data_IF_565652657838
#
_entry.id   IF_565652657838
#
_cell.length_a   1.000
_cell.length_b   1.000
_cell.length_c   1.000
_cell.angle_alpha   90.00
_cell.angle_beta   90.00
_cell.angle_gamma   90.00
#
_symmetry.space_group_name_H-M   'P 1'
#
loop_
_entity.id
_entity.type
_entity.pdbx_description
1 polymer ?
#
# COMPACT_ATOMS: atom_id res chain seq x y z
N UNK A 1 81.79 39.10 21.41
CA UNK A 1 81.72 37.46 22.57
C UNK A 1 80.74 37.74 24.01
N UNK A 2 80.18 39.30 23.88
CA UNK A 2 79.34 39.20 25.20
C UNK A 2 78.22 39.66 25.07
N UNK A 3 77.22 39.22 24.03
CA UNK A 3 76.11 39.51 23.97
C UNK A 3 74.97 38.88 23.72
N UNK A 4 75.55 37.03 24.00
CA UNK A 4 74.54 35.77 24.06
C UNK A 4 73.95 35.60 25.17
N UNK A 5 74.48 35.91 26.26
CA UNK A 5 74.00 35.35 28.03
C UNK A 5 72.53 35.99 28.34
N UNK A 6 72.23 36.92 28.00
CA UNK A 6 71.25 37.33 28.59
C UNK A 6 69.59 37.38 28.11
N UNK A 7 69.42 36.37 27.42
CA UNK A 7 68.26 35.51 26.34
C UNK A 7 67.71 34.10 26.81
N UNK A 8 68.28 33.78 27.88
CA UNK A 8 68.15 32.24 28.22
C UNK A 8 67.40 32.35 29.73
N UNK A 9 67.34 33.61 30.26
CA UNK A 9 66.42 33.25 31.86
C UNK A 9 65.32 33.52 31.68
N UNK A 10 65.03 34.51 30.46
CA UNK A 10 63.97 34.93 30.36
C UNK A 10 63.02 33.84 29.81
N UNK A 11 63.49 33.14 28.98
CA UNK A 11 62.46 31.96 28.10
C UNK A 11 62.11 31.00 29.29
N UNK A 12 63.23 30.69 30.36
CA UNK A 12 62.65 29.49 31.63
C UNK A 12 61.38 29.60 32.03
N UNK A 13 61.60 31.45 32.37
CA UNK A 13 60.43 31.68 33.47
C UNK A 13 58.89 31.64 32.72
N UNK A 14 58.53 32.02 31.49
CA UNK A 14 57.55 32.31 31.47
C UNK A 14 57.39 30.27 30.65
N UNK A 15 57.95 29.77 30.39
CA UNK A 15 57.70 28.08 30.45
C UNK A 15 56.99 27.93 31.68
N UNK A 16 57.57 28.36 32.74
CA UNK A 16 57.29 27.40 33.68
C UNK A 16 55.71 27.84 34.14
N UNK A 17 55.68 29.31 34.55
CA UNK A 17 54.05 29.75 34.53
C UNK A 17 53.30 29.15 33.34
N UNK A 18 53.59 29.23 32.00
CA UNK A 18 52.50 28.80 30.82
C UNK A 18 52.43 27.22 31.70
N UNK A 19 53.17 26.24 31.67
CA UNK A 19 53.40 24.71 32.07
C UNK A 19 52.56 25.00 33.64
N UNK A 20 52.38 25.60 34.28
CA UNK A 20 51.82 25.49 35.76
C UNK A 20 50.33 25.96 35.28
N UNK A 21 49.89 27.06 34.55
CA UNK A 21 48.16 27.26 34.11
C UNK A 21 48.31 26.65 33.15
N UNK A 22 48.89 25.30 32.36
CA UNK A 22 48.32 24.43 31.35
C UNK A 22 48.18 23.22 32.18
N UNK A 23 48.68 23.16 33.30
CA UNK A 23 48.70 22.16 34.52
C UNK A 23 47.37 22.44 35.27
N UNK A 24 47.11 23.13 35.50
CA UNK A 24 45.60 24.23 36.73
C UNK A 24 44.73 23.81 35.67
N UNK A 25 44.78 24.54 34.17
CA UNK A 25 43.37 24.26 33.10
C UNK A 25 42.83 22.60 33.12
N UNK A 26 44.05 21.34 32.83
CA UNK A 26 43.96 20.22 32.54
C UNK A 26 43.02 19.69 34.23
N UNK A 27 43.53 20.32 34.83
CA UNK A 27 42.97 19.40 36.64
C UNK A 27 42.12 19.90 36.63
N UNK A 28 41.06 21.58 36.44
CA UNK A 28 40.09 22.02 35.76
C UNK A 28 39.28 20.47 35.48
N UNK A 29 40.05 20.69 34.23
CA UNK A 29 39.19 20.17 32.81
C UNK A 29 38.99 18.48 33.53
N UNK A 30 39.58 17.68 34.43
CA UNK A 30 39.52 16.58 35.33
C UNK A 30 39.04 16.80 36.13
N UNK A 31 38.13 18.02 36.74
CA UNK A 31 37.22 18.17 38.10
C UNK A 31 36.03 18.40 37.17
N UNK A 32 36.22 19.01 36.07
CA UNK A 32 34.21 18.77 35.56
C UNK A 32 33.74 17.88 34.77
N UNK A 33 35.02 16.43 34.65
CA UNK A 33 34.05 15.47 34.21
C UNK A 33 33.53 14.52 34.96
N UNK A 34 33.01 14.55 36.45
CA UNK A 34 32.29 13.60 37.28
C UNK A 34 30.93 14.59 38.12
N UNK A 35 30.13 15.18 36.76
CA UNK A 35 28.81 15.02 37.30
C UNK A 35 27.67 13.77 36.76
N UNK A 36 28.17 13.32 38.00
CA UNK A 36 27.24 11.86 38.12
C UNK A 36 25.89 12.24 37.48
N UNK A 37 25.70 11.69 36.49
CA UNK A 37 24.24 12.00 36.17
C UNK A 37 23.68 11.09 37.42
N UNK A 38 22.83 11.71 38.32
CA UNK A 38 21.62 11.20 39.31
C UNK A 38 20.74 10.46 38.69
N UNK A 39 20.79 8.86 38.05
CA UNK A 39 19.92 8.17 37.73
C UNK A 39 18.83 8.12 38.92
N UNK A 40 17.69 8.65 39.00
CA UNK A 40 16.81 7.70 39.94
C UNK A 40 15.90 6.35 39.57
N UNK A 41 16.33 5.26 40.41
CA UNK A 41 15.57 4.33 40.08
C UNK A 41 14.26 4.40 40.41
N UNK A 42 13.11 3.72 40.01
CA UNK A 42 11.51 3.85 40.08
C UNK A 42 11.44 2.29 39.95
N UNK A 43 10.54 1.93 40.99
CA UNK A 43 10.06 0.34 41.58
C UNK A 43 8.73 0.44 41.38
N UNK A 44 7.79 -0.63 41.24
CA UNK A 44 6.40 -0.78 41.46
C UNK A 44 6.19 -1.91 40.58
N UNK A 45 4.94 -2.40 40.83
CA UNK A 45 4.02 -3.23 40.93
C UNK A 45 2.69 -2.70 39.38
N UNK A 46 2.60 -3.54 38.62
CA UNK A 46 1.70 -3.35 37.92
C UNK A 46 0.66 -4.31 37.59
N UNK A 47 -0.70 -4.16 38.21
CA UNK A 47 -1.73 -4.70 38.53
C UNK A 47 -2.95 -4.37 37.46
N UNK A 48 -3.99 -5.64 37.21
CA UNK A 48 -4.75 -5.06 36.41
C UNK A 48 -6.30 -4.78 37.19
N UNK A 49 -6.96 -3.86 37.12
CA UNK A 49 -8.05 -3.06 37.14
C UNK A 49 -8.99 -3.78 37.98
N UNK A 50 -9.75 -4.97 36.91
CA UNK A 50 -10.71 -5.82 37.19
C UNK A 50 -10.59 -6.92 38.57
N UNK A 51 -9.32 -7.55 38.07
CA UNK A 51 -9.05 -8.47 39.84
C UNK A 51 -7.95 -8.47 40.20
N UNK A 52 -6.88 -7.29 40.38
CA UNK A 52 -5.81 -7.34 40.96
C UNK A 52 -4.80 -7.84 40.61
N UNK A 53 -4.90 -8.97 39.77
CA UNK A 53 -3.88 -9.77 39.12
C UNK A 53 -2.66 -9.19 38.92
N UNK A 54 -1.26 -9.42 39.01
CA UNK A 54 -0.45 -9.21 38.29
C UNK A 54 -0.19 -9.27 37.04
N UNK A 55 0.43 -7.83 36.16
CA UNK A 55 0.66 -7.85 34.64
C UNK A 55 2.35 -8.56 34.39
N UNK A 56 2.20 -9.76 34.01
CA UNK A 56 3.30 -10.28 33.64
C UNK A 56 3.71 -9.74 31.87
N UNK A 57 4.65 -9.16 32.02
CA UNK A 57 5.27 -8.73 30.77
C UNK A 57 4.98 -7.50 30.15
N UNK A 58 4.18 -6.54 31.09
CA UNK A 58 3.84 -5.36 30.74
C UNK A 58 5.71 -4.49 30.42
N UNK A 59 5.03 -3.56 29.66
CA UNK A 59 6.47 -2.65 29.31
C UNK A 59 6.15 -1.28 30.07
N UNK A 60 7.73 -0.98 30.66
CA UNK A 60 7.34 0.52 31.28
C UNK A 60 8.96 1.26 30.48
N UNK A 61 8.07 2.23 29.51
CA UNK A 61 9.41 3.25 28.85
C UNK A 61 9.14 4.63 29.75
N UNK A 62 9.91 5.35 29.79
CA UNK A 62 10.44 6.96 29.95
C UNK A 62 9.91 7.38 28.70
N UNK A 63 9.08 8.58 28.87
CA UNK A 63 8.71 9.32 27.45
C UNK A 63 10.16 10.20 27.40
N UNK A 64 10.45 10.13 25.92
CA UNK A 64 11.49 10.88 25.38
C UNK A 64 13.35 10.64 25.90
N UNK A 65 13.04 9.04 26.90
CA UNK A 65 14.36 8.70 27.03
C UNK A 65 14.44 7.26 25.87
N UNK A 66 15.61 6.50 25.60
CA UNK A 66 15.48 5.35 24.93
C UNK A 66 15.37 4.20 26.50
N UNK A 67 15.20 4.28 27.46
CA UNK A 67 15.36 3.41 28.35
C UNK A 67 13.93 2.87 28.92
N UNK A 68 13.83 1.51 29.10
CA UNK A 68 12.41 0.84 29.39
C UNK A 68 12.86 -0.17 30.48
N UNK A 69 11.95 -1.32 30.81
CA UNK A 69 11.61 -2.28 31.86
C UNK A 69 10.53 -3.09 31.76
N UNK A 70 10.93 -4.68 31.69
CA UNK A 70 9.37 -5.18 31.75
C UNK A 70 9.06 -5.64 32.49
N UNK A 71 7.88 -5.86 33.38
CA UNK A 71 7.53 -6.22 34.71
C UNK A 71 7.85 -7.53 34.63
N UNK A 72 8.02 -8.26 35.85
CA UNK A 72 8.32 -9.49 35.97
C UNK A 72 7.25 -10.57 36.40
N UNK A 73 7.22 -11.50 36.59
CA UNK A 73 6.12 -12.45 37.02
C UNK A 73 5.32 -12.41 38.01
N UNK A 74 5.59 -11.41 39.31
CA UNK A 74 5.07 -11.09 39.69
C UNK A 74 4.51 -9.48 39.45
N UNK A 75 4.57 -8.88 38.36
CA UNK A 75 4.14 -7.69 38.03
C UNK A 75 5.16 -6.34 38.48
N UNK A 76 6.11 -6.64 39.01
CA UNK A 76 7.38 -5.90 39.44
C UNK A 76 8.23 -5.35 38.32
N UNK A 77 8.44 -4.18 38.36
CA UNK A 77 9.51 -3.40 37.45
C UNK A 77 9.75 -2.26 38.51
N UNK A 78 11.58 -2.19 37.42
CA UNK A 78 12.26 -1.20 37.94
C UNK A 78 12.81 -0.27 36.65
N UNK A 79 12.52 0.86 36.55
CA UNK A 79 13.62 1.58 35.49
C UNK A 79 14.08 2.71 36.07
N UNK A 80 15.46 2.81 35.66
CA UNK A 80 16.21 3.88 35.18
C UNK A 80 15.65 5.07 34.84
N UNK A 81 15.31 6.04 35.39
CA UNK A 81 14.65 7.37 34.96
C UNK A 81 15.74 8.58 34.96
N UNK A 82 16.32 8.95 33.29
CA UNK A 82 17.41 10.05 33.52
C UNK A 82 16.62 11.71 34.16
N UNK A 83 17.72 12.14 34.78
CA UNK A 83 17.22 13.64 35.49
C UNK A 83 16.45 14.62 34.44
N UNK A 84 15.73 15.09 34.65
CA UNK A 84 14.58 16.14 33.43
C UNK A 84 13.41 15.02 32.64
N UNK A 85 13.63 13.63 33.31
CA UNK A 85 12.73 13.46 32.37
C UNK A 85 11.44 12.62 33.74
N UNK A 86 10.37 13.26 33.91
CA UNK A 86 8.86 12.18 34.69
C UNK A 86 8.40 11.60 34.05
N UNK A 87 7.82 11.27 32.76
CA UNK A 87 6.89 10.65 32.39
C UNK A 87 6.96 8.99 31.94
N UNK A 88 6.51 8.77 32.60
CA UNK A 88 6.56 7.38 32.29
C UNK A 88 5.28 6.41 31.44
N UNK A 89 5.40 5.81 30.50
CA UNK A 89 4.57 5.02 29.91
C UNK A 89 4.47 3.73 29.95
N UNK A 90 3.09 3.36 30.42
CA UNK A 90 2.82 1.84 30.74
C UNK A 90 2.38 1.18 29.78
N UNK A 91 2.36 0.04 28.73
CA UNK A 91 1.76 -0.86 27.86
C UNK A 91 1.94 -1.93 27.87
N UNK A 92 0.67 -2.32 27.74
CA UNK A 92 0.62 -4.14 27.89
C UNK A 92 -0.07 -4.64 26.91
N UNK A 93 -0.22 -5.68 26.38
CA UNK A 93 -0.92 -6.08 25.49
C UNK A 93 -2.40 -7.11 26.11
N UNK A 94 -3.32 -5.93 25.34
CA UNK A 94 -4.87 -6.06 25.82
C UNK A 94 -5.59 -5.07 26.76
N UNK A 95 -4.29 -3.79 27.22
CA UNK A 95 -4.68 -3.28 28.00
C UNK A 95 -4.68 -1.32 27.47
N UNK A 96 -5.18 -0.40 27.96
CA UNK A 96 -5.14 0.97 27.62
C UNK A 96 -3.57 1.38 28.26
N UNK A 97 -3.02 1.97 27.15
CA UNK A 97 -1.89 2.29 27.25
C UNK A 97 -2.01 3.83 28.01
N UNK A 98 -1.20 4.23 29.20
CA UNK A 98 -1.45 4.91 30.38
C UNK A 98 0.25 5.93 30.42
N UNK A 99 0.22 7.07 30.26
CA UNK A 99 1.29 7.55 30.67
C UNK A 99 0.75 8.71 32.42
N UNK A 100 2.00 7.92 32.95
CA UNK A 100 1.84 9.10 34.24
C UNK A 100 3.50 9.38 35.09
N UNK A 101 3.10 10.98 35.13
CA UNK A 101 4.12 11.71 35.21
C UNK A 101 4.27 11.40 36.90
N UNK A 102 5.78 10.97 37.17
CA UNK A 102 6.34 10.98 38.14
C UNK A 102 6.82 12.50 39.09
N UNK A 103 6.56 12.40 40.41
CA UNK A 103 6.64 13.57 41.24
C UNK A 103 7.77 13.60 41.70
N UNK A 104 8.81 14.74 42.07
CA UNK A 104 9.83 15.20 42.46
C UNK A 104 10.01 13.78 43.98
N UNK A 105 11.33 13.00 43.46
CA UNK A 105 11.74 11.96 44.67
C UNK A 105 10.73 10.87 44.49
N UNK A 106 10.10 10.95 43.45
CA UNK A 106 8.86 9.24 43.69
C UNK A 106 10.10 7.99 43.29
N UNK A 107 10.29 7.30 44.45
CA UNK A 107 10.92 5.91 44.37
C UNK A 107 10.09 4.42 43.81
N UNK A 108 8.98 4.68 44.33
CA UNK A 108 8.07 3.45 44.07
C UNK A 108 6.69 4.06 43.67
N UNK A 109 6.09 3.29 42.48
CA UNK A 109 4.75 4.11 41.76
C UNK A 109 4.19 2.76 40.85
N UNK A 110 3.00 2.08 42.40
CA UNK A 110 2.20 1.17 41.61
C UNK A 110 0.99 1.80 40.79
N UNK A 111 0.45 1.39 39.87
CA UNK A 111 -0.22 1.05 38.10
C UNK A 111 -0.99 0.12 38.42
N UNK A 112 -2.19 0.38 38.38
CA UNK A 112 -3.45 -0.30 37.72
C UNK A 112 -4.11 -0.11 36.24
N UNK A 113 -3.74 -1.13 35.42
CA UNK A 113 -4.20 -0.86 33.80
C UNK A 113 -5.67 -1.19 34.19
N UNK A 114 -6.31 -1.04 33.29
CA UNK A 114 -7.42 -1.07 32.44
C UNK A 114 -7.19 -1.73 31.31
N UNK A 115 -8.16 -2.58 31.19
CA UNK A 115 -8.28 -3.81 30.22
C UNK A 115 -9.60 -2.44 28.69
N UNK A 116 -8.08 -2.75 27.43
CA UNK A 116 -8.63 -2.25 26.40
C UNK A 116 -9.62 -2.92 25.60
N UNK A 117 -10.83 -2.80 26.59
CA UNK A 117 -12.04 -3.59 25.89
C UNK A 117 -12.25 -2.87 24.03
N UNK A 118 -11.98 -2.02 23.86
CA UNK A 118 -12.33 -1.19 22.60
C UNK A 118 -11.79 -1.89 21.56
N UNK A 119 -9.79 -2.52 21.69
CA UNK A 119 -9.24 -3.63 20.59
C UNK A 119 -10.25 -4.72 20.28
N UNK A 120 -11.18 -5.42 21.26
CA UNK A 120 -12.08 -6.49 21.02
C UNK A 120 -13.37 -6.30 20.19
N UNK A 121 -14.18 -5.07 20.38
CA UNK A 121 -15.41 -4.82 19.44
C UNK A 121 -14.97 -4.26 18.07
N UNK A 122 -14.27 -4.83 17.19
CA UNK A 122 -14.46 -4.38 16.12
C UNK A 122 -16.13 -4.70 15.50
N UNK A 123 -16.41 -2.99 15.10
CA UNK A 123 -17.45 -3.73 14.81
C UNK A 123 -17.81 -3.42 12.97
N UNK A 124 -18.31 -4.95 12.74
CA UNK A 124 -18.70 -5.19 11.54
C UNK A 124 -20.25 -4.55 10.71
N UNK A 125 -20.07 -3.64 9.81
CA UNK A 125 -21.54 -3.43 9.13
C UNK A 125 -22.15 -4.65 7.92
N UNK A 126 -23.02 -5.49 8.31
CA UNK A 126 -24.00 -6.38 7.95
C UNK A 126 -25.17 -5.52 7.50
N UNK A 127 -25.49 -5.50 6.14
CA UNK A 127 -26.89 -5.45 5.61
C UNK A 127 -26.97 -4.07 6.12
N UNK A 128 -28.07 -4.01 6.76
CA UNK A 128 -29.16 -3.14 6.85
C UNK A 128 -28.42 -2.34 9.10
N UNK A 129 -27.02 -2.94 9.34
CA UNK A 129 -26.59 -2.50 10.65
C UNK A 129 -25.51 -3.04 10.85
N UNK A 130 -25.09 -2.38 12.11
CA UNK A 130 -23.62 -2.83 12.41
C UNK A 130 -23.58 -4.03 13.50
N UNK A 131 -23.26 -5.20 13.27
CA UNK A 131 -22.96 -6.08 14.43
C UNK A 131 -21.22 -6.12 14.81
N UNK A 132 -21.12 -6.45 16.02
CA UNK A 132 -20.35 -6.55 16.59
C UNK A 132 -19.04 -8.35 15.91
N UNK A 133 -17.92 -8.62 15.47
CA UNK A 133 -17.65 -9.26 14.63
C UNK A 133 -17.48 -10.54 15.34
N UNK A 134 -17.26 -10.40 16.66
CA UNK A 134 -17.47 -11.37 17.41
C UNK A 134 -18.92 -11.91 17.60
N UNK A 135 -19.97 -11.39 17.16
CA UNK A 135 -21.20 -12.13 17.32
C UNK A 135 -21.97 -12.79 15.43
N UNK A 136 -20.68 -12.07 15.01
CA UNK A 136 -20.89 -13.01 13.48
C UNK A 136 -20.87 -14.53 13.79
N UNK A 137 -21.92 -15.45 13.24
CA UNK A 137 -21.49 -16.78 13.05
C UNK A 137 -21.13 -17.19 12.27
N UNK A 138 -21.09 -16.38 11.37
CA UNK A 138 -19.90 -16.59 9.51
C UNK A 138 -18.64 -16.12 9.24
N UNK A 139 -18.09 -17.02 8.19
CA UNK A 139 -16.70 -16.39 8.07
C UNK A 139 -16.80 -15.36 7.38
N UNK A 140 -16.28 -14.05 8.01
CA UNK A 140 -16.59 -12.84 7.68
C UNK A 140 -14.66 -11.87 7.75
N UNK A 141 -14.17 -11.94 6.56
CA UNK A 141 -12.90 -11.09 6.80
C UNK A 141 -13.13 -9.75 6.27
N UNK A 142 -12.50 -8.90 7.17
CA UNK A 142 -12.63 -7.51 7.18
C UNK A 142 -10.81 -7.13 6.67
N UNK A 143 -11.11 -5.81 5.93
CA UNK A 143 -9.71 -5.33 5.63
C UNK A 143 -9.70 -3.85 5.48
N UNK A 144 -9.23 -3.15 6.53
CA UNK A 144 -9.05 -1.99 7.12
C UNK A 144 -8.43 -0.96 5.70
N UNK A 145 -8.86 0.44 5.70
CA UNK A 145 -8.01 1.06 4.56
C UNK A 145 -6.73 1.50 5.13
N UNK A 146 -5.82 1.33 6.44
CA UNK A 146 -4.43 1.54 6.22
C UNK A 146 -3.64 0.13 5.72
N UNK A 147 -4.36 -1.26 6.06
CA UNK A 147 -3.71 -2.40 5.47
C UNK A 147 -3.86 -2.31 3.69
N UNK A 148 -5.29 -1.73 3.33
CA UNK A 148 -5.29 -1.76 1.91
C UNK A 148 -4.18 -0.64 1.07
N UNK A 149 -4.12 0.67 1.95
CA UNK A 149 -3.21 1.76 1.59
C UNK A 149 -1.81 1.33 1.67
N UNK A 150 -1.00 0.54 2.35
CA UNK A 150 0.58 -0.53 2.35
C UNK A 150 1.16 0.00 0.77
N UNK A 151 0.43 -0.15 -0.01
CA UNK A 151 1.02 -0.85 -1.37
C UNK A 151 0.57 -0.03 -2.51
N UNK A 152 0.07 1.45 -1.89
CA UNK A 152 -0.61 3.08 -2.61
C UNK A 152 -1.34 1.80 -4.03
N UNK A 153 -2.30 0.99 -3.62
CA UNK A 153 -2.84 0.88 -5.12
C UNK A 153 -3.55 1.66 -5.98
N UNK A 154 -3.64 1.65 -6.98
CA UNK A 154 -4.29 2.42 -8.07
C UNK A 154 -5.70 1.83 -8.05
N UNK A 155 -5.90 0.76 -7.85
CA UNK A 155 -7.12 0.18 -7.84
C UNK A 155 -7.46 -0.63 -6.93
N UNK A 156 -8.46 -0.48 -6.14
CA UNK A 156 -9.05 -1.50 -4.53
C UNK A 156 -8.74 -3.20 -4.91
N UNK A 157 -8.76 -3.69 -6.33
CA UNK A 157 -8.20 -4.76 -6.65
C UNK A 157 -6.66 -4.99 -6.14
N UNK A 158 -5.94 -4.14 -6.91
CA UNK A 158 -4.86 -4.91 -6.57
C UNK A 158 -4.47 -5.11 -4.89
N UNK A 159 -5.04 -3.53 -4.03
CA UNK A 159 -5.24 -3.52 -2.84
C UNK A 159 -5.82 -5.16 -2.06
N UNK A 160 -6.62 -5.42 -2.76
CA UNK A 160 -7.31 -7.19 -2.16
C UNK A 160 -6.48 -8.16 -1.99
N UNK A 161 -5.47 -8.17 -3.52
CA UNK A 161 -5.46 -9.44 -3.90
C UNK A 161 -4.01 -9.83 -3.47
N UNK A 162 -4.09 -11.36 -2.68
CA UNK A 162 -3.33 -12.37 -2.40
C UNK A 162 -4.00 -12.13 -0.42
N UNK A 163 -4.60 -11.45 -0.14
CA UNK A 163 -4.76 -10.85 1.10
C UNK A 163 -5.79 -11.48 1.74
N UNK A 164 -6.78 -11.97 1.36
CA UNK A 164 -8.26 -12.80 2.00
C UNK A 164 -7.95 -14.19 1.34
N UNK A 165 -7.68 -15.18 2.30
CA UNK A 165 -8.08 -16.61 2.14
C UNK A 165 -9.42 -16.54 1.57
N UNK A 166 -9.41 -17.29 0.75
CA UNK A 166 -11.13 -18.01 -0.21
C UNK A 166 -11.04 -17.11 -1.55
N UNK A 167 -10.70 -15.69 -1.04
CA UNK A 167 -10.99 -14.87 -2.33
C UNK A 167 -9.55 -15.14 -3.40
N UNK A 168 -9.96 -15.38 -4.66
CA UNK A 168 -8.83 -15.19 -5.98
C UNK A 168 -9.93 -13.88 -6.65
N UNK A 169 -8.32 -13.24 -6.66
CA UNK A 169 -8.37 -12.13 -7.88
C UNK A 169 -7.57 -12.22 -8.61
N UNK A 170 -8.21 -12.32 -9.84
CA UNK A 170 -7.72 -12.47 -11.33
C UNK A 170 -7.59 -11.30 -12.10
N UNK A 171 -6.47 -10.33 -12.57
CA UNK A 171 -6.37 -9.82 -13.49
C UNK A 171 -6.52 -10.05 -14.48
N UNK A 172 -7.55 -10.10 -15.70
CA UNK A 172 -6.96 -10.85 -16.81
C UNK A 172 -6.74 -9.97 -17.70
N UNK A 173 -6.17 -8.56 -17.88
CA UNK A 173 -5.44 -7.90 -18.63
C UNK A 173 -4.59 -6.95 -18.04
N UNK A 174 -3.09 -6.71 -18.69
CA UNK A 174 -2.57 -5.20 -18.01
C UNK A 174 -2.33 -4.18 -18.51
N UNK A 175 -3.81 -3.28 -18.85
CA UNK A 175 -4.15 -2.79 -19.61
C UNK A 175 -4.08 -1.35 -18.27
N UNK A 176 -4.19 0.08 -18.72
CA UNK A 176 -4.56 0.73 -18.02
C UNK A 176 -5.97 0.43 -17.47
N UNK A 177 -6.94 0.80 -15.96
CA UNK A 177 -8.37 0.69 -15.93
C UNK A 177 -8.87 -0.66 -16.41
N UNK A 178 -8.10 -1.47 -16.98
CA UNK A 178 -8.66 -2.70 -16.68
C UNK A 178 -9.41 -3.82 -15.74
N UNK A 179 -10.63 -4.16 -16.17
CA UNK A 179 -11.41 -4.73 -14.87
C UNK A 179 -10.43 -6.15 -14.68
N UNK A 180 -11.13 -6.31 -13.24
CA UNK A 180 -10.74 -7.58 -12.34
C UNK A 180 -11.89 -8.30 -11.92
N UNK A 181 -11.51 -9.69 -12.22
CA UNK A 181 -13.00 -10.61 -12.08
C UNK A 181 -12.37 -11.09 -10.40
N UNK A 182 -13.34 -11.10 -9.25
CA UNK A 182 -13.26 -11.10 -7.86
C UNK A 182 -14.17 -12.89 -8.10
N UNK A 183 -13.49 -13.56 -7.43
CA UNK A 183 -14.16 -14.92 -6.86
C UNK A 183 -14.15 -15.42 -5.49
N UNK A 184 -14.91 -15.68 -4.84
CA UNK A 184 -15.08 -16.08 -3.73
C UNK A 184 -15.58 -17.09 -3.52
N UNK A 185 -14.54 -18.43 -2.94
CA UNK A 185 -14.61 -19.97 -3.31
C UNK A 185 -14.92 -20.32 -3.96
N UNK A 186 -14.26 -19.95 -5.36
CA UNK A 186 -14.83 -20.43 -6.84
C UNK A 186 -15.74 -20.03 -7.40
N UNK A 187 -15.76 -20.66 -8.46
CA UNK A 187 -17.35 -20.72 -9.36
C UNK A 187 -18.37 -21.20 -8.89
N UNK A 188 -19.53 -20.72 -8.23
CA UNK A 188 -20.30 -21.62 -8.17
C UNK A 188 -21.41 -21.52 -9.35
N UNK A 189 -21.53 -21.06 -10.54
CA UNK A 189 -22.00 -21.44 -11.72
C UNK A 189 -21.40 -21.36 -12.84
N UNK A 190 -21.97 -22.58 -13.72
CA UNK A 190 -21.59 -22.42 -15.24
C UNK A 190 -22.23 -21.73 -16.69
N UNK A 191 -23.76 -21.35 -15.73
CA UNK A 191 -24.04 -20.44 -17.03
C UNK A 191 -24.40 -19.12 -16.49
N UNK A 192 -23.68 -18.37 -15.45
CA UNK A 192 -24.18 -17.06 -14.70
C UNK A 192 -22.94 -16.53 -14.33
N UNK A 193 -22.90 -15.10 -14.23
CA UNK A 193 -21.75 -14.80 -13.68
C UNK A 193 -21.13 -15.05 -12.37
N UNK A 194 -19.72 -15.00 -12.18
CA UNK A 194 -19.13 -16.05 -10.76
C UNK A 194 -19.03 -14.91 -9.96
N UNK A 195 -19.28 -13.76 -10.97
CA UNK A 195 -19.08 -12.08 -9.58
C UNK A 195 -19.89 -11.96 -8.11
N UNK A 196 -18.67 -11.48 -7.23
CA UNK A 196 -19.79 -11.09 -6.37
C UNK A 196 -20.59 -10.02 -6.23
N UNK A 197 -21.76 -9.95 -5.75
CA UNK A 197 -22.52 -8.72 -5.28
C UNK A 197 -21.67 -7.65 -4.66
N UNK A 198 -21.51 -6.69 -5.30
CA UNK A 198 -20.37 -5.28 -4.34
C UNK A 198 -21.77 -4.65 -3.90
N UNK A 199 -21.55 -3.91 -2.57
CA UNK A 199 -22.67 -2.73 -1.81
C UNK A 199 -21.61 -1.92 -1.52
N UNK A 200 -21.75 -0.64 -1.73
CA UNK A 200 -21.39 0.70 -0.90
C UNK A 200 -22.07 1.10 -0.37
N UNK A 201 -21.91 1.31 1.05
CA UNK A 201 -22.37 2.47 1.98
C UNK A 201 -23.68 1.71 2.20
N UNK A 202 -24.42 0.22 1.91
CA UNK A 202 -25.15 -0.13 1.98
C UNK A 202 -26.54 -0.10 0.77
N UNK A 203 -25.74 0.61 -0.44
CA UNK A 203 -26.22 0.67 -1.58
C UNK A 203 -25.67 -0.83 -2.57
N UNK A 204 -26.58 -1.42 -3.25
CA UNK A 204 -26.53 -2.69 -3.86
C UNK A 204 -25.79 -1.78 -5.44
N UNK A 205 -24.07 -2.17 -6.30
CA UNK A 205 -24.07 -1.72 -6.95
C UNK A 205 -23.97 -3.36 -8.15
N UNK A 206 -24.31 -2.72 -9.16
CA UNK A 206 -24.45 -3.94 -10.26
C UNK A 206 -23.90 -3.82 -11.27
N UNK A 207 -23.11 -4.75 -11.60
CA UNK A 207 -22.27 -4.36 -13.26
C UNK A 207 -22.97 -4.06 -14.50
N UNK A 208 -24.74 -4.92 -14.69
CA UNK A 208 -24.98 -4.82 -15.35
C UNK A 208 -25.60 -3.54 -16.10
N UNK A 209 -25.24 -2.94 -16.82
CA UNK A 209 -25.34 -1.44 -16.93
C UNK A 209 -24.13 -0.65 -17.34
N UNK A 210 -22.93 -0.85 -16.44
CA UNK A 210 -21.82 -0.37 -17.16
C UNK A 210 -21.53 -0.30 -18.73
N UNK A 211 -21.57 0.54 -19.67
CA UNK A 211 -21.41 0.50 -20.92
C UNK A 211 -19.86 -0.13 -21.35
N UNK A 212 -19.56 -1.30 -21.03
CA UNK A 212 -18.57 -1.61 -21.67
C UNK A 212 -18.40 -1.72 -23.28
N UNK A 213 -17.88 -0.76 -23.67
CA UNK A 213 -18.00 0.17 -24.79
C UNK A 213 -16.83 -1.24 -26.48
N UNK A 214 -17.94 -2.07 -26.35
CA UNK A 214 -17.56 -2.92 -27.38
C UNK A 214 -19.14 -3.66 -28.07
N UNK A 215 -19.36 -3.51 -29.77
CA UNK A 215 -19.92 -4.03 -29.77
C UNK A 215 -20.08 -5.72 -30.44
N UNK A 216 -18.72 -6.26 -30.13
CA UNK A 216 -18.22 -7.44 -30.60
C UNK A 216 -17.64 -8.33 -29.91
N UNK A 217 -18.18 -8.24 -28.44
CA UNK A 217 -17.88 -9.30 -27.21
C UNK A 217 -16.70 -9.54 -26.71
N UNK A 218 -15.81 -8.55 -27.04
CA UNK A 218 -13.82 -8.86 -26.48
C UNK A 218 -13.95 -7.75 -25.31
N UNK A 219 -15.24 -6.63 -25.68
CA UNK A 219 -14.27 -5.83 -24.58
C UNK A 219 -14.92 -6.10 -22.90
N UNK A 220 -14.03 -6.09 -21.94
CA UNK A 220 -14.63 -6.85 -20.46
C UNK A 220 -15.38 -5.83 -20.04
N UNK A 221 -15.81 -6.12 -19.17
CA UNK A 221 -16.88 -5.50 -18.10
C UNK A 221 -16.28 -4.97 -17.28
N UNK A 222 -16.67 -3.29 -17.24
CA UNK A 222 -15.98 -2.74 -16.22
C UNK A 222 -16.13 -2.71 -14.97
N UNK A 223 -15.34 -3.38 -14.12
CA UNK A 223 -15.46 -3.69 -12.62
C UNK A 223 -16.31 -2.04 -12.19
N UNK A 224 -17.51 -2.56 -11.23
CA UNK A 224 -17.85 -1.88 -10.37
C UNK A 224 -17.03 -1.07 -9.48
N UNK A 225 -15.75 -1.66 -8.91
CA UNK A 225 -14.69 -1.30 -7.78
C UNK A 225 -14.01 -0.08 -8.37
N UNK A 226 -14.25 -0.37 -10.18
CA UNK A 226 -13.01 0.68 -10.57
C UNK A 226 -13.42 2.17 -10.69
N UNK A 227 -14.01 2.60 -10.33
CA UNK A 227 -15.31 3.89 -10.29
C UNK A 227 -14.69 4.22 -8.90
N UNK A 228 -14.57 3.81 -8.22
CA UNK A 228 -14.37 4.06 -6.65
C UNK A 228 -12.79 4.18 -6.29
N UNK A 229 -12.39 5.39 -5.48
CA UNK A 229 -11.01 5.55 -5.48
C UNK A 229 -10.48 4.85 -4.19
N UNK A 230 -10.02 3.97 -4.39
CA UNK A 230 -9.34 3.25 -3.08
C UNK A 230 -9.15 4.31 -1.60
N UNK A 231 -9.10 5.54 -1.56
CA UNK A 231 -8.49 6.66 -0.74
C UNK A 231 -9.32 6.74 0.19
N UNK A 232 -11.02 6.66 -0.43
CA UNK A 232 -12.13 7.09 0.30
C UNK A 232 -12.63 5.59 0.97
N UNK A 233 -11.62 4.59 1.19
CA UNK A 233 -12.36 3.74 1.86
C UNK A 233 -12.65 3.56 2.98
N UNK A 234 -12.86 3.08 3.87
CA UNK A 234 -12.39 2.83 5.26
C UNK A 234 -12.44 1.13 5.59
N UNK A 235 -13.18 0.70 5.31
CA UNK A 235 -13.17 -0.86 5.48
C UNK A 235 -13.87 -1.83 4.21
N UNK A 236 -13.29 -3.06 3.72
CA UNK A 236 -13.92 -3.69 3.05
C UNK A 236 -13.94 -5.06 3.55
N UNK A 237 -15.50 -5.55 3.52
CA UNK A 237 -15.81 -6.63 4.42
C UNK A 237 -16.17 -7.80 3.35
N UNK A 238 -15.28 -8.85 3.35
CA UNK A 238 -16.26 -10.06 2.69
C UNK A 238 -16.88 -11.03 3.28
N UNK A 239 -17.92 -11.14 2.50
CA UNK A 239 -18.97 -12.31 3.56
C UNK A 239 -18.97 -13.50 2.65
N UNK A 240 -18.59 -14.68 3.17
CA UNK A 240 -18.15 -15.73 1.86
C UNK A 240 -19.19 -17.00 2.70
N UNK A 241 -19.79 -17.20 3.72
CA UNK A 241 -20.84 -17.90 3.82
C UNK A 241 -22.14 -17.88 3.79
N UNK A 242 -23.19 -18.63 3.59
CA UNK A 242 -24.51 -18.48 3.26
C UNK A 242 -25.25 -17.91 4.63
N UNK A 243 -24.78 -18.02 5.59
CA UNK A 243 -25.61 -17.34 6.87
C UNK A 243 -25.47 -15.89 6.88
N UNK A 244 -24.04 -15.47 6.16
CA UNK A 244 -23.76 -13.84 6.30
C UNK A 244 -24.49 -13.36 4.94
N UNK A 245 -24.59 -13.96 3.97
CA UNK A 245 -25.26 -13.58 2.54
C UNK A 245 -26.47 -13.44 2.47
N UNK A 246 -27.17 -14.36 3.26
CA UNK A 246 -28.87 -15.21 3.00
C UNK A 246 -29.56 -13.46 3.18
N UNK A 247 -29.27 -12.38 3.53
CA UNK A 247 -29.92 -11.29 3.76
C UNK A 247 -30.36 -10.51 2.35
N UNK A 248 -29.36 -10.96 1.44
CA UNK A 248 -29.11 -10.25 0.28
C UNK A 248 -29.55 -11.68 -1.21
N UNK A 249 -30.34 -12.10 -0.68
CA UNK A 249 -31.27 -13.32 -1.24
C UNK A 249 -30.12 -14.41 -2.40
N UNK A 250 -31.10 -14.46 -3.49
CA UNK A 250 -30.02 -15.35 -4.65
C UNK A 250 -28.97 -14.72 -5.44
N UNK A 251 -28.88 -13.17 -5.18
CA UNK A 251 -27.76 -12.05 -5.64
C UNK A 251 -26.87 -12.26 -4.55
N UNK A 252 -26.74 -12.67 -3.17
CA UNK A 252 -25.81 -13.23 -2.23
C UNK A 252 -24.91 -14.49 -2.95
N UNK A 253 -25.66 -15.39 -3.82
CA UNK A 253 -24.73 -16.44 -3.61
C UNK A 253 -23.97 -16.75 -4.23
N UNK A 254 -22.72 -15.73 -4.80
CA UNK A 254 -21.15 -15.91 -5.07
C UNK A 254 -20.93 -15.33 -4.47
N UNK A 255 -21.37 -14.71 -2.98
CA UNK A 255 -20.64 -13.54 -2.25
C UNK A 255 -20.84 -12.56 -2.14
N UNK A 256 -20.67 -11.83 -0.88
CA UNK A 256 -20.89 -10.41 -1.34
C UNK A 256 -19.74 -9.69 -0.60
N UNK A 257 -19.30 -8.82 -0.80
CA UNK A 257 -18.22 -7.42 -1.00
C UNK A 257 -18.69 -6.15 -0.53
N UNK A 258 -18.91 -6.05 0.68
CA UNK A 258 -19.39 -4.44 1.25
C UNK A 258 -18.22 -3.48 1.13
N UNK A 259 -18.33 -2.32 0.97
CA UNK A 259 -17.50 -1.42 0.84
C UNK A 259 -18.24 -0.39 1.79
N UNK A 260 -17.02 0.20 2.51
CA UNK A 260 -17.41 1.49 3.83
C UNK A 260 -16.58 2.63 3.65
N UNK A 261 -17.01 3.41 3.23
CA UNK A 261 -16.46 4.68 2.66
C UNK A 261 -16.22 5.29 3.99
N UNK A 262 -15.11 6.66 4.02
CA UNK A 262 -15.07 7.40 4.89
C UNK A 262 -15.70 8.20 5.07
N UNK A 263 -16.36 8.23 6.71
CA UNK A 263 -16.94 9.19 7.44
C UNK A 263 -15.99 10.38 8.09
N UNK A 264 -16.74 11.60 8.61
CA UNK A 264 -15.72 12.15 9.37
C UNK A 264 -15.98 11.74 11.20
N UNK A 265 -15.11 12.10 12.00
CA UNK A 265 -14.44 11.67 12.63
C UNK A 265 -15.18 12.63 13.48
N UNK A 266 -15.46 12.79 15.12
CA UNK A 266 -16.26 13.47 15.91
C UNK A 266 -15.45 14.77 16.37
N UNK A 267 -15.55 15.71 16.03
CA UNK A 267 -15.21 16.84 16.75
C UNK A 267 -13.78 17.21 16.57
N UNK A 268 -13.01 17.19 15.07
CA UNK A 268 -12.19 17.58 13.95
C UNK A 268 -12.20 17.49 12.50
N UNK A 269 -12.30 18.64 11.82
CA UNK A 269 -12.44 18.33 10.09
C UNK A 269 -11.15 18.33 10.15
N UNK A 270 -11.01 17.53 9.28
CA UNK A 270 -9.25 16.82 8.53
C UNK A 270 -9.56 16.97 7.15
N UNK A 271 -8.59 17.40 6.56
CA UNK A 271 -8.25 17.89 5.18
C UNK A 271 -6.80 17.36 5.10
N UNK A 272 -7.19 16.36 3.61
CA UNK A 272 -5.80 15.05 3.39
C UNK A 272 -5.76 15.81 1.62
N UNK A 273 -4.44 15.92 1.43
CA UNK A 273 -4.16 15.74 0.46
C UNK A 273 -2.72 14.97 0.07
N UNK A 274 -3.19 14.46 -1.06
CA UNK A 274 -2.06 13.19 -1.73
C UNK A 274 -1.66 13.02 -3.00
N UNK A 275 -0.41 13.19 -3.54
CA UNK A 275 -0.34 13.26 -4.85
C UNK A 275 0.84 11.43 -4.75
N UNK A 276 0.48 11.08 -6.16
CA UNK A 276 1.35 9.48 -6.87
C UNK A 276 1.43 9.89 -7.90
N UNK A 277 2.72 9.52 -8.06
CA UNK A 277 3.06 9.22 -9.48
C UNK A 277 4.01 8.13 -9.17
N UNK A 278 3.84 7.53 -10.70
CA UNK A 278 4.68 6.26 -10.95
C UNK A 278 4.91 6.13 -12.21
N UNK A 279 6.18 5.49 -12.60
CA UNK A 279 6.83 5.20 -14.08
C UNK A 279 6.78 4.06 -14.23
N UNK A 280 6.14 3.28 -15.00
CA UNK A 280 6.02 1.86 -15.74
C UNK A 280 6.96 1.63 -17.38
N UNK A 281 7.39 0.80 -17.25
CA UNK A 281 8.07 -0.33 -18.80
C UNK A 281 8.19 -1.19 -18.73
N UNK A 282 8.18 -1.73 -19.95
CA UNK A 282 8.61 -3.38 -20.02
C UNK A 282 9.51 -3.87 -19.38
N UNK A 283 9.76 -4.83 -18.62
CA UNK A 283 11.22 -5.52 -17.81
C UNK A 283 11.77 -6.41 -18.89
N UNK A 284 10.77 -7.06 -19.19
CA UNK A 284 11.97 -7.90 -20.36
C UNK A 284 10.60 -7.99 -21.55
N UNK A 285 11.32 -7.97 -22.57
CA UNK A 285 10.79 -8.22 -24.23
C UNK A 285 11.06 -9.49 -24.61
N UNK A 286 9.93 -10.02 -25.55
CA UNK A 286 10.69 -11.50 -26.10
C UNK A 286 11.38 -11.13 -27.30
N UNK A 287 12.53 -12.13 -26.59
CA UNK A 287 13.02 -12.74 -28.17
C UNK A 287 12.61 -12.96 -29.41
N UNK A 288 12.68 -12.48 -30.39
CA UNK A 288 12.40 -12.47 -31.59
C UNK A 288 12.68 -12.47 -32.72
N UNK A 289 12.85 -13.63 -33.83
CA UNK A 289 13.75 -13.01 -34.80
C UNK A 289 13.58 -11.83 -35.56
N UNK A 290 15.55 -11.53 -36.04
CA UNK A 290 14.92 -10.41 -36.77
C UNK A 290 14.57 -10.53 -38.22
N UNK A 291 14.79 -9.89 -39.19
CA UNK A 291 13.98 -9.98 -40.84
C UNK A 291 15.03 -11.27 -41.57
N UNK A 292 16.09 -10.93 -40.97
CA UNK A 292 16.68 -12.06 -41.63
C UNK A 292 16.72 -13.63 -41.27
N UNK A 293 16.65 -13.87 -39.81
CA UNK A 293 16.33 -15.25 -39.08
C UNK A 293 14.73 -15.74 -39.72
N UNK A 294 13.70 -14.16 -39.43
CA UNK A 294 12.83 -14.80 -39.75
C UNK A 294 12.14 -15.40 -41.63
N UNK A 295 12.89 -14.16 -42.22
CA UNK A 295 12.97 -15.04 -43.41
C UNK A 295 13.14 -16.12 -43.84
N UNK A 296 14.47 -16.13 -43.04
CA UNK A 296 15.13 -17.62 -43.35
C UNK A 296 14.05 -18.93 -43.19
N UNK A 297 13.35 -18.71 -41.65
CA UNK A 297 12.38 -19.63 -41.21
C UNK A 297 10.90 -19.90 -42.01
N UNK A 298 10.64 -18.74 -42.11
CA UNK A 298 9.04 -19.08 -43.11
C UNK A 298 9.84 -19.72 -44.71
N UNK A 299 10.74 -19.35 -45.16
CA UNK A 299 11.33 -20.00 -46.36
C UNK A 299 11.52 -21.42 -46.42
N UNK A 300 12.31 -21.36 -44.82
CA UNK A 300 12.20 -23.33 -45.25
C UNK A 300 11.26 -23.56 -45.01
N UNK A 301 10.54 -23.68 -43.92
CA UNK A 301 9.06 -23.98 -43.31
C UNK A 301 8.17 -24.19 -44.68
N UNK A 302 8.26 -23.48 -46.03
CA UNK A 302 7.44 -23.31 -47.01
C UNK A 302 8.07 -24.77 -47.57
N UNK A 303 9.61 -24.45 -47.88
CA UNK A 303 9.61 -25.87 -48.43
C UNK A 303 9.85 -26.95 -47.84
N UNK A 304 9.77 -27.19 -46.80
CA UNK A 304 9.39 -28.65 -46.22
C UNK A 304 7.40 -28.84 -46.57
N UNK A 305 7.11 -27.63 -46.19
CA UNK A 305 5.58 -28.07 -46.15
C UNK A 305 5.69 -28.20 -47.95
N UNK A 306 6.33 -27.75 -48.52
CA UNK A 306 5.69 -28.41 -50.07
C UNK A 306 6.65 -29.54 -50.43
N UNK A 307 7.64 -30.04 -49.74
CA UNK A 307 7.84 -31.57 -49.92
C UNK A 307 7.05 -32.46 -49.26
N UNK A 308 6.72 -32.28 -47.77
CA UNK A 308 6.08 -33.04 -47.03
C UNK A 308 4.51 -33.47 -47.66
N UNK A 309 3.73 -32.52 -47.90
CA UNK A 309 2.16 -32.52 -48.61
C UNK A 309 2.32 -32.61 -50.03
N UNK A 310 3.49 -32.65 -50.66
CA UNK A 310 3.34 -32.76 -52.27
C UNK A 310 2.82 -31.30 -52.79
N UNK A 311 2.54 -30.16 -52.29
CA UNK A 311 2.29 -28.37 -52.56
C UNK A 311 3.48 -27.92 -53.20
N UNK A 312 2.66 -26.88 -53.48
CA UNK A 312 3.34 -25.80 -54.62
C UNK A 312 3.11 -24.55 -53.93
N UNK A 313 3.41 -24.50 -52.58
CA UNK A 313 3.06 -22.88 -52.36
C UNK A 313 4.68 -22.55 -53.01
N UNK A 314 4.23 -20.82 -53.11
CA UNK A 314 5.02 -19.92 -53.38
C UNK A 314 5.92 -19.56 -51.91
N UNK A 315 7.53 -19.67 -52.33
CA UNK A 315 8.35 -19.21 -51.34
C UNK A 315 8.06 -17.57 -50.57
N UNK A 316 7.91 -17.30 -49.49
CA UNK A 316 7.35 -16.18 -49.14
C UNK A 316 8.02 -15.16 -49.44
N UNK A 317 9.98 -15.27 -49.23
CA UNK A 317 10.65 -14.60 -49.33
C UNK A 317 11.82 -14.91 -49.99
N UNK A 318 11.42 -14.84 -51.54
CA UNK A 318 12.53 -15.27 -52.57
C UNK A 318 13.27 -14.11 -52.89
N UNK A 319 13.48 -13.02 -52.83
CA UNK A 319 14.66 -12.10 -53.36
C UNK A 319 14.64 -12.08 -54.72
N UNK A 320 13.59 -11.70 -55.38
CA UNK A 320 13.13 -11.71 -56.81
C UNK A 320 11.78 -10.93 -57.07
N UNK A 321 12.30 -10.14 -58.05
CA UNK A 321 10.68 -9.30 -58.53
C UNK A 321 9.28 -10.35 -59.07
N UNK A 322 8.45 -10.15 -58.72
CA UNK A 322 7.14 -10.89 -59.77
C UNK A 322 6.12 -9.44 -60.23
N UNK A 323 5.51 -9.85 -61.03
CA UNK A 323 4.75 -8.68 -62.03
C UNK A 323 3.53 -9.19 -61.61
N UNK A 324 2.80 -8.06 -60.73
CA UNK A 324 1.41 -8.34 -60.24
C UNK A 324 0.76 -8.49 -61.84
N UNK A 325 -0.17 -9.88 -61.90
CA UNK A 325 -0.97 -10.04 -62.58
C UNK A 325 -2.51 -9.09 -63.35
N UNK A 326 -2.50 -8.53 -62.01
CA UNK A 326 -3.68 -7.29 -61.40
C UNK A 326 -3.23 -5.76 -62.36
N UNK A 327 -2.06 -5.17 -61.81
CA UNK A 327 -1.48 -3.89 -62.21
C UNK A 327 -0.33 -4.33 -63.40
N UNK A 328 0.07 -5.27 -63.70
CA UNK A 328 0.97 -5.38 -64.26
C UNK A 328 2.67 -4.58 -63.98
N UNK A 329 2.39 -4.24 -62.91
CA UNK A 329 3.94 -3.85 -61.96
C UNK A 329 5.05 -4.84 -61.80
N UNK A 330 6.06 -4.42 -61.57
CA UNK A 330 7.04 -5.31 -61.23
C UNK A 330 6.97 -5.10 -59.53
N UNK A 331 6.67 -5.76 -58.76
CA UNK A 331 7.05 -5.92 -57.22
C UNK A 331 7.89 -6.63 -57.17
N UNK A 332 9.03 -5.98 -56.37
CA UNK A 332 10.01 -6.96 -55.29
C UNK A 332 10.07 -7.34 -54.23
N UNK A 333 10.26 -8.90 -53.86
CA UNK A 333 9.72 -9.57 -52.55
C UNK A 333 11.15 -9.64 -52.44
N UNK A 334 11.31 -9.14 -51.24
CA UNK A 334 12.90 -9.19 -50.29
C UNK A 334 12.92 -10.97 -50.45
N UNK A 335 14.48 -10.59 -50.12
CA UNK A 335 14.92 -12.59 -49.76
C UNK A 335 15.72 -12.06 -48.30
N UNK A 336 15.71 -13.06 -47.72
CA UNK A 336 17.19 -13.20 -46.31
C UNK A 336 17.97 -12.34 -46.67
N UNK A 337 18.52 -12.46 -47.67
CA UNK A 337 20.01 -11.45 -47.60
C UNK A 337 19.64 -9.63 -48.05
N UNK A 338 18.59 -9.47 -48.18
CA UNK A 338 18.45 -8.37 -48.46
C UNK A 338 18.11 -7.29 -47.10
N UNK A 339 17.49 -8.23 -45.83
CA UNK A 339 17.04 -7.99 -44.48
C UNK A 339 18.53 -7.82 -43.95
N UNK A 340 19.65 -8.85 -44.11
CA UNK A 340 21.12 -8.98 -43.73
C UNK A 340 21.73 -7.88 -43.84
N UNK A 341 21.69 -7.85 -45.55
CA UNK A 341 22.49 -6.45 -45.82
C UNK A 341 22.23 -4.81 -45.91
N UNK A 342 20.75 -5.13 -45.48
CA UNK A 342 20.21 -3.53 -44.81
C UNK A 342 19.68 -3.21 -45.66
N UNK A 343 19.01 -3.69 -46.51
CA UNK A 343 18.97 -3.16 -47.95
C UNK A 343 17.31 -2.82 -47.74
N UNK A 344 16.92 -3.81 -46.65
CA UNK A 344 15.60 -3.91 -46.24
C UNK A 344 15.36 -3.73 -44.53
N UNK A 345 14.86 -3.02 -44.48
CA UNK A 345 15.00 -2.78 -42.86
C UNK A 345 14.19 -3.87 -41.61
N UNK A 346 14.90 -4.70 -40.61
CA UNK A 346 14.61 -5.31 -39.73
C UNK A 346 13.79 -4.17 -38.64
N UNK A 347 12.49 -4.11 -38.47
CA UNK A 347 12.03 -3.46 -37.36
C UNK A 347 11.42 -3.99 -36.33
N UNK A 348 12.10 -4.25 -35.07
CA UNK A 348 11.96 -4.62 -34.07
C UNK A 348 10.23 -4.08 -33.27
N UNK A 349 9.15 -4.58 -33.72
CA UNK A 349 7.94 -4.07 -33.41
C UNK A 349 7.66 -4.25 -31.48
N UNK A 350 8.50 -4.55 -31.11
CA UNK A 350 7.98 -4.56 -29.84
C UNK A 350 9.29 -3.15 -29.25
N UNK A 351 10.17 -2.48 -30.26
CA UNK A 351 10.59 -1.08 -30.04
C UNK A 351 9.51 -0.08 -30.06
N UNK A 352 8.82 -0.64 -30.85
CA UNK A 352 8.07 0.73 -31.66
C UNK A 352 6.93 0.69 -30.93
N UNK A 353 5.85 -0.22 -30.25
CA UNK A 353 4.96 -0.71 -29.75
C UNK A 353 5.06 0.13 -28.14
N UNK A 354 5.96 -0.56 -27.43
CA UNK A 354 6.18 -0.01 -25.95
C UNK A 354 6.56 0.99 -25.77
N UNK A 355 6.44 1.48 -24.87
CA UNK A 355 6.61 2.93 -24.25
C UNK A 355 6.78 3.30 -22.38
N UNK A 356 7.82 3.87 -22.32
CA UNK A 356 7.39 4.20 -21.04
C UNK A 356 6.42 4.98 -20.59
N UNK A 357 6.09 4.03 -19.97
CA UNK A 357 4.64 4.77 -19.45
C UNK A 357 4.47 5.74 -17.75
N UNK A 358 3.78 6.68 -18.19
CA UNK A 358 3.67 7.53 -17.04
C UNK A 358 2.45 7.15 -16.60
N UNK A 359 2.27 7.39 -15.23
CA UNK A 359 1.33 7.87 -14.28
C UNK A 359 0.59 8.85 -12.82
N UNK A 360 -0.26 9.74 -12.88
CA UNK A 360 0.05 10.19 -11.63
C UNK A 360 -1.43 10.46 -11.40
N UNK A 361 -1.26 10.50 -10.04
CA UNK A 361 -2.78 10.49 -8.91
C UNK A 361 -2.84 11.56 -7.82
N UNK A 362 -3.83 12.33 -7.88
CA UNK A 362 -4.26 13.39 -7.28
C UNK A 362 -4.98 13.37 -6.09
N UNK A 363 -5.37 13.03 -4.69
CA UNK A 363 -6.63 12.95 -4.29
C UNK A 363 -6.81 14.25 -3.02
N UNK A 364 -7.82 14.61 -2.91
CA UNK A 364 -8.35 15.43 -1.91
C UNK A 364 -9.21 15.43 -1.37
N UNK A 365 -9.11 15.30 -0.06
CA UNK A 365 -10.37 15.02 0.79
C UNK A 365 -10.39 16.01 2.13
N UNK A 366 -11.50 16.28 2.44
CA UNK A 366 -12.17 16.92 3.81
C UNK A 366 -13.11 16.02 3.91
N UNK A 367 -13.34 15.90 5.69
CA UNK A 367 -14.60 15.05 6.41
C UNK A 367 -14.33 15.68 7.50
N UNK A 368 -15.58 15.61 8.17
CA UNK A 368 -15.65 16.18 9.83
C UNK A 368 -16.65 15.94 10.46
N UNK A 369 -17.19 16.18 11.12
CA UNK A 369 -18.30 15.61 12.15
C UNK A 369 -18.59 16.86 13.24
N UNK A 370 -19.97 16.84 13.48
CA UNK A 370 -20.48 17.53 14.60
C UNK A 370 -21.34 17.07 15.15
N UNK A 371 -22.21 17.62 16.25
CA UNK A 371 -23.50 16.79 16.86
C UNK A 371 -24.53 16.64 15.96
N UNK A 372 -24.84 17.57 14.94
CA UNK A 372 -25.70 17.70 13.90
C UNK A 372 -25.80 16.50 12.74
N UNK A 373 -24.43 16.14 12.80
CA UNK A 373 -24.51 15.45 11.39
C UNK A 373 -22.81 15.51 10.93
N UNK A 374 -22.20 14.40 10.38
CA UNK A 374 -21.16 13.70 9.31
C UNK A 374 -21.16 14.56 7.95
N UNK A 375 -19.65 14.85 7.26
CA UNK A 375 -20.04 15.54 5.60
C UNK A 375 -18.70 14.47 5.86
N UNK A 376 -18.66 13.99 4.59
CA UNK A 376 -17.35 13.67 3.50
C UNK A 376 -16.95 14.50 2.32
N UNK A 377 -16.02 14.97 2.00
CA UNK A 377 -16.08 14.79 0.52
C UNK A 377 -14.71 14.96 -0.03
N UNK A 378 -14.76 13.75 -1.20
CA UNK A 378 -13.42 13.85 -1.91
C UNK A 378 -13.35 14.20 -3.55
N UNK A 379 -12.14 14.14 -3.76
CA UNK A 379 -11.97 14.54 -5.01
C UNK A 379 -10.78 13.53 -6.02
N UNK A 380 -10.72 12.92 -6.67
CA UNK A 380 -9.52 11.76 -7.39
C UNK A 380 -9.47 12.17 -8.46
N UNK A 381 -8.72 12.78 -9.04
CA UNK A 381 -7.62 12.89 -10.55
C UNK A 381 -6.72 11.61 -10.88
N UNK A 382 -6.79 10.56 -11.81
CA UNK A 382 -6.14 9.72 -12.12
C UNK A 382 -5.81 10.30 -13.47
N UNK A 383 -4.54 9.99 -14.30
CA UNK A 383 -4.48 9.88 -15.04
C UNK A 383 -3.02 8.73 -15.52
N UNK A 384 -3.55 7.71 -15.94
CA UNK A 384 -2.47 6.68 -16.33
C UNK A 384 -2.38 6.20 -17.39
N UNK A 385 -1.15 6.14 -18.52
CA UNK A 385 -0.39 6.14 -19.70
C UNK A 385 -0.54 4.34 -19.80
N UNK A 386 -0.78 4.03 -20.79
CA UNK A 386 -0.38 2.47 -20.80
C UNK A 386 1.03 2.64 -21.36
N UNK A 387 1.74 0.98 -21.57
CA UNK A 387 3.07 0.67 -22.08
C UNK A 387 2.84 0.22 -23.32
N UNK A 388 1.92 0.27 -23.83
CA UNK A 388 1.48 0.15 -25.63
C UNK A 388 0.85 2.16 -25.77
N UNK A 389 1.73 2.13 -26.89
CA UNK A 389 1.74 3.32 -27.47
C UNK A 389 0.19 4.06 -27.57
N UNK A 390 -0.32 4.74 -27.51
CA UNK A 390 -1.94 5.37 -27.31
C UNK A 390 -2.56 4.40 -26.95
N UNK A 391 -2.14 3.94 -25.65
CA UNK A 391 -2.70 2.70 -24.38
C UNK A 391 -2.92 4.16 -23.02
N UNK A 392 -4.26 4.42 -22.27
CA UNK A 392 -4.30 4.98 -21.43
C UNK A 392 -5.79 5.11 -20.66
N UNK A 393 -5.74 5.23 -19.44
CA UNK A 393 -6.90 5.24 -18.48
C UNK A 393 -7.22 6.75 -17.70
N UNK A 394 -7.91 7.44 -17.82
CA UNK A 394 -8.71 8.33 -17.31
C UNK A 394 -9.52 8.84 -16.24
N UNK A 395 -9.81 8.50 -14.93
CA UNK A 395 -10.43 8.79 -13.92
C UNK A 395 -10.81 9.97 -13.14
N UNK A 396 -11.77 10.66 -13.40
CA UNK A 396 -12.21 11.74 -12.35
C UNK A 396 -13.11 11.07 -11.47
N UNK A 397 -12.92 11.39 -10.33
CA UNK A 397 -13.92 11.00 -9.58
C UNK A 397 -14.61 11.92 -8.21
N UNK A 398 -15.85 12.21 -8.47
CA UNK A 398 -16.30 13.47 -6.82
C UNK A 398 -17.47 12.49 -6.00
N UNK A 399 -16.81 12.43 -4.59
CA UNK A 399 -17.61 11.44 -3.73
C UNK A 399 -18.35 12.72 -2.98
N UNK A 400 -19.42 12.65 -2.24
CA UNK A 400 -19.87 13.71 -1.06
C UNK A 400 -21.25 12.86 -0.68
N UNK A 401 -20.81 12.82 1.01
CA UNK A 401 -21.34 12.17 1.38
C UNK A 401 -21.49 13.56 2.92
N UNK A 402 -23.44 13.59 2.69
CA UNK A 402 -23.24 14.41 3.80
C UNK A 402 -24.99 13.28 4.89
N UNK A 403 -24.40 13.17 5.92
CA UNK A 403 -25.79 13.05 6.62
C UNK A 403 -25.81 14.05 7.97
N UNK A 404 -27.18 14.63 8.36
CA UNK A 404 -27.81 15.39 9.04
C UNK A 404 -28.56 14.58 9.84
N UNK A 405 -28.36 14.38 11.11
CA UNK A 405 -29.21 13.79 11.99
C UNK A 405 -30.49 14.79 12.65
N UNK A 406 -31.31 14.51 12.44
CA UNK A 406 -32.45 15.35 12.93
C UNK A 406 -32.43 15.24 14.46
N UNK A 407 -32.51 15.59 15.41
CA UNK A 407 -33.14 16.22 16.90
C UNK A 407 -34.15 15.50 16.83
N UNK A 408 -34.22 14.51 17.49
CA UNK A 408 -35.18 13.81 18.28
C UNK A 408 -35.98 14.18 19.33
N UNK A 409 -36.97 15.22 18.75
CA UNK A 409 -37.92 15.91 19.85
C UNK A 409 -38.42 14.48 20.83
N UNK A 410 -37.79 14.66 22.02
CA UNK A 410 -38.35 14.10 23.01
C UNK A 410 -39.60 14.83 24.09
#
# INVERSE_FOLDING_TARGET
IAQCLVGSEMCIRDRCNSMKNMMLFLMALLMSGHMMAQQTIVTGVITDANDGSPLIGANVLVKGAGTGSIANVDGKYSVNVPNGKNVLVFSCVGYKEQEITLKPGQKVLNVTMKEDTELLDEVVVIGYGSMKKSDLTGSVTSIKSEDLMKTNPISINQGLQGRIAGVQVNQNDGAPGAGVSIQIRGANSFSTSTEPLYIVDGIPFTSSGMPGTGKDGMMQTANPLSTINPSDIESIEILKDASATAIYGSRGANGVVLITTKRGAKGKDNISFSANFGISKVVKKLDMLDGYAYAMYRNEAAQMFNEYENANEAIPYPGTSKVDPSTGESVYSPGPEDYRNGTYPSVNWQDEVFETAFSQEYNLSVNGSNDKGYYAISGNILDQSGIIHNSGYKRYSFLSLIHISEPTRH
#
